data_IF_789096356121
#
_entry.id   IF_789096356121
#
_cell.length_a   1.000
_cell.length_b   1.000
_cell.length_c   1.000
_cell.angle_alpha   90.00
_cell.angle_beta   90.00
_cell.angle_gamma   90.00
#
_symmetry.space_group_name_H-M   'P 1'
#
loop_
_entity.id
_entity.type
_entity.pdbx_description
1 polymer ?
#
# COMPACT_ATOMS: atom_id res chain seq x y z
N UNK A 1 -11.08 10.63 -30.46
CA UNK A 1 -10.24 9.22 -30.11
C UNK A 1 -10.06 9.38 -28.70
N UNK A 2 -10.86 8.01 -27.84
CA UNK A 2 -10.02 8.33 -26.81
C UNK A 2 -8.93 7.41 -26.55
N UNK A 3 -7.78 7.84 -26.29
CA UNK A 3 -6.36 7.31 -25.95
C UNK A 3 -6.90 6.33 -24.75
N UNK A 4 -7.37 5.09 -24.29
CA UNK A 4 -7.14 4.21 -23.56
C UNK A 4 -5.75 4.43 -23.22
N UNK A 5 -4.97 5.34 -22.78
CA UNK A 5 -3.89 5.09 -21.78
C UNK A 5 -3.62 4.49 -20.79
N UNK A 6 -3.53 3.01 -21.12
CA UNK A 6 -2.96 1.92 -19.94
C UNK A 6 -1.93 1.73 -20.15
N UNK A 7 -0.84 3.44 -19.87
CA UNK A 7 0.42 3.44 -19.47
C UNK A 7 1.16 3.97 -18.59
N UNK A 8 0.56 2.52 -17.97
CA UNK A 8 0.87 2.74 -16.39
C UNK A 8 2.52 1.81 -16.15
N UNK A 9 3.45 2.94 -16.73
CA UNK A 9 5.38 2.69 -16.93
C UNK A 9 5.43 3.16 -15.09
N UNK A 10 5.62 2.43 -14.36
CA UNK A 10 6.12 3.16 -13.36
C UNK A 10 7.45 3.79 -13.63
N UNK A 11 7.91 4.72 -12.98
CA UNK A 11 9.16 5.26 -13.11
C UNK A 11 10.59 5.02 -13.79
N UNK A 12 11.58 4.87 -14.40
CA UNK A 12 12.46 3.82 -14.48
C UNK A 12 13.54 3.91 -13.92
N UNK A 13 13.57 4.56 -12.67
CA UNK A 13 14.26 4.67 -11.20
C UNK A 13 13.77 3.87 -9.94
N UNK A 14 12.70 3.51 -10.05
CA UNK A 14 11.59 2.46 -9.01
C UNK A 14 11.76 1.19 -9.37
N UNK A 15 13.16 0.69 -9.90
CA UNK A 15 13.22 -0.93 -9.82
C UNK A 15 13.27 -1.64 -8.72
N UNK A 16 12.16 -2.11 -8.23
CA UNK A 16 12.57 -3.22 -7.21
C UNK A 16 13.59 -3.58 -6.46
N UNK A 17 14.29 -3.93 -7.72
CA UNK A 17 15.83 -5.11 -7.23
C UNK A 17 17.20 -4.22 -7.26
N UNK A 18 16.50 -3.01 -7.54
CA UNK A 18 17.48 -2.33 -6.81
C UNK A 18 17.51 -1.13 -5.35
N UNK A 19 16.29 -1.49 -4.93
CA UNK A 19 16.02 -1.19 -3.40
C UNK A 19 16.99 -1.83 -2.39
N UNK A 20 17.76 -1.01 -1.76
CA UNK A 20 18.85 -1.44 -0.65
C UNK A 20 17.49 -1.80 0.51
N UNK A 21 17.39 -3.12 0.26
CA UNK A 21 16.73 -4.06 1.69
C UNK A 21 17.40 -4.45 2.61
N UNK A 22 17.52 -3.81 3.96
CA UNK A 22 18.20 -4.99 4.94
C UNK A 22 17.94 -6.18 5.16
N UNK A 23 18.76 -6.95 5.32
CA UNK A 23 18.33 -8.55 5.88
C UNK A 23 17.81 -9.19 6.83
N UNK A 24 16.50 -10.22 6.73
CA UNK A 24 15.97 -10.69 7.65
C UNK A 24 14.81 -9.67 8.84
N UNK A 25 15.09 -9.79 9.79
CA UNK A 25 14.26 -8.86 10.59
C UNK A 25 14.40 -7.74 10.54
N UNK A 26 15.72 -7.30 10.24
CA UNK A 26 15.71 -5.86 9.86
C UNK A 26 15.18 -5.00 8.37
N UNK A 27 14.63 -5.95 7.91
CA UNK A 27 14.43 -5.44 6.26
C UNK A 27 12.79 -4.34 6.12
N UNK A 28 12.10 -4.62 7.43
CA UNK A 28 10.59 -3.77 7.49
C UNK A 28 10.59 -2.80 8.66
N UNK A 29 11.44 -2.99 9.23
CA UNK A 29 11.88 -1.77 10.45
C UNK A 29 12.93 -0.74 9.68
N UNK A 30 13.67 -0.47 8.54
CA UNK A 30 14.59 0.15 8.06
C UNK A 30 13.22 0.57 6.66
N UNK A 31 12.33 -0.24 6.03
CA UNK A 31 11.66 0.33 4.66
C UNK A 31 10.98 1.07 5.42
N UNK A 32 10.59 1.06 7.04
CA UNK A 32 9.75 2.39 7.56
C UNK A 32 9.99 3.78 7.92
N UNK A 33 11.47 3.27 8.38
CA UNK A 33 12.28 4.71 8.28
C UNK A 33 12.03 5.67 6.43
N UNK A 34 12.50 4.52 5.24
CA UNK A 34 12.58 4.98 4.30
C UNK A 34 10.88 5.73 3.76
N UNK A 35 10.08 4.85 4.50
CA UNK A 35 8.80 5.56 3.75
C UNK A 35 8.61 6.95 4.18
N UNK A 36 9.12 7.51 5.03
CA UNK A 36 9.44 9.30 5.56
C UNK A 36 10.56 9.75 5.43
N UNK A 37 11.28 9.08 4.30
CA UNK A 37 12.26 10.10 3.61
C UNK A 37 11.90 11.40 2.76
N UNK A 38 12.59 12.71 2.94
CA UNK A 38 12.12 13.68 2.17
C UNK A 38 11.97 13.57 1.02
N UNK A 39 13.15 12.54 0.29
CA UNK A 39 13.22 12.11 -1.14
C UNK A 39 12.20 11.44 -1.87
N UNK A 40 11.40 11.82 -2.88
CA UNK A 40 10.26 10.83 -3.09
C UNK A 40 11.01 9.62 -4.03
N UNK A 41 12.18 9.48 -4.48
CA UNK A 41 12.69 8.57 -5.27
C UNK A 41 12.65 7.41 -3.81
N UNK A 42 13.24 7.38 -3.05
CA UNK A 42 13.30 6.63 -1.82
C UNK A 42 11.89 6.35 -1.07
N UNK A 43 10.79 7.11 -0.60
CA UNK A 43 9.47 6.73 -0.87
C UNK A 43 8.81 5.48 -1.87
N UNK A 44 9.06 6.58 -3.12
CA UNK A 44 8.85 5.04 -4.22
C UNK A 44 9.37 4.05 -3.93
N UNK A 45 10.95 3.69 -3.75
CA UNK A 45 11.62 2.23 -3.66
C UNK A 45 10.95 1.90 -2.65
N UNK A 46 10.96 2.58 -1.42
CA UNK A 46 10.35 1.78 -0.26
C UNK A 46 9.42 1.00 -0.04
N UNK A 47 8.30 1.85 -0.93
CA UNK A 47 6.94 1.01 -1.37
C UNK A 47 6.93 -0.11 -2.40
N UNK A 48 7.63 -0.05 -3.12
CA UNK A 48 7.86 -0.85 -4.65
C UNK A 48 8.64 -2.43 -3.00
N UNK A 49 9.63 -1.93 -2.77
CA UNK A 49 10.11 -3.16 -1.64
C UNK A 49 9.03 -3.51 -1.14
N UNK A 50 8.28 -3.13 -0.19
CA UNK A 50 6.98 -3.33 0.83
C UNK A 50 6.18 -4.13 -0.15
N UNK A 51 5.39 -3.77 -1.10
CA UNK A 51 4.72 -4.37 -2.30
C UNK A 51 5.15 -6.27 -2.18
N UNK A 52 6.80 -6.14 -2.71
CA UNK A 52 6.79 -7.42 -2.84
C UNK A 52 7.29 -8.33 -1.49
N UNK A 53 7.40 -7.47 -0.34
CA UNK A 53 7.23 -8.41 0.91
C UNK A 53 6.05 -8.95 1.42
N UNK A 54 4.75 -7.63 1.06
CA UNK A 54 3.57 -8.08 1.58
C UNK A 54 2.83 -8.99 1.15
N UNK A 55 3.49 -9.57 0.08
CA UNK A 55 2.99 -11.13 -0.42
C UNK A 55 3.17 -12.08 0.46
N UNK A 56 4.04 -11.93 1.51
CA UNK A 56 4.05 -12.95 2.62
C UNK A 56 3.42 -12.91 3.61
N UNK A 57 2.58 -13.35 3.89
CA UNK A 57 1.62 -13.26 5.32
C UNK A 57 2.37 -12.82 6.54
N UNK A 58 3.73 -13.72 6.88
CA UNK A 58 4.33 -13.41 7.70
C UNK A 58 4.85 -11.91 8.17
N UNK A 59 5.33 -11.32 6.92
CA UNK A 59 5.68 -10.11 6.62
C UNK A 59 3.79 -8.81 7.22
N UNK A 60 3.03 -9.59 6.23
CA UNK A 60 2.21 -8.93 6.19
C UNK A 60 1.15 -8.52 8.27
N UNK A 61 2.12 -9.58 9.08
CA UNK A 61 1.73 -10.01 10.39
C UNK A 61 2.91 -8.60 11.26
N UNK A 62 3.92 -8.68 10.47
CA UNK A 62 5.15 -7.90 10.81
C UNK A 62 4.83 -6.25 10.86
N UNK A 63 4.28 -5.95 9.41
CA UNK A 63 4.05 -4.92 9.03
C UNK A 63 2.83 -4.44 9.77
N UNK A 64 1.76 -5.00 10.03
CA UNK A 64 0.81 -4.35 10.59
C UNK A 64 0.87 -4.35 12.22
N UNK A 65 1.62 -5.10 12.65
CA UNK A 65 3.11 -4.75 14.19
C UNK A 65 3.82 -3.59 14.20
N UNK A 66 4.70 -2.96 12.90
CA UNK A 66 5.17 -2.49 13.09
C UNK A 66 4.29 -0.87 12.38
N UNK A 67 3.22 -0.74 12.70
CA UNK A 67 2.40 0.46 12.25
C UNK A 67 2.46 0.61 10.80
N UNK A 68 2.54 -0.31 10.17
CA UNK A 68 2.49 0.66 8.73
C UNK A 68 1.69 0.95 8.43
N UNK A 69 -0.02 0.78 8.38
CA UNK A 69 -0.56 1.05 8.08
C UNK A 69 -1.16 2.46 8.63
N UNK A 70 -0.30 3.06 9.55
CA UNK A 70 -0.57 4.86 9.88
C UNK A 70 0.45 5.63 8.76
N UNK A 71 1.55 4.73 8.16
CA UNK A 71 2.24 5.98 7.11
C UNK A 71 1.45 5.28 5.82
N UNK A 72 1.15 4.62 5.91
CA UNK A 72 0.40 3.86 4.35
C UNK A 72 -1.12 4.96 4.58
N UNK A 73 -1.74 5.26 5.61
CA UNK A 73 -3.13 6.26 5.41
C UNK A 73 -2.57 7.59 5.25
N UNK A 74 -1.36 8.40 5.58
CA UNK A 74 -0.79 9.35 5.24
C UNK A 74 -0.63 9.40 3.80
N UNK A 75 -0.09 8.22 3.09
CA UNK A 75 0.36 8.26 1.80
C UNK A 75 -0.72 8.26 0.59
N UNK A 76 -1.84 8.01 0.91
CA UNK A 76 -3.09 7.57 -0.23
C UNK A 76 -3.05 9.39 -0.14
N UNK A 77 -2.82 10.44 0.47
CA UNK A 77 -3.50 11.84 0.09
C UNK A 77 -1.99 12.33 -0.51
N UNK A 78 -1.04 11.86 -0.74
CA UNK A 78 -0.03 12.42 -1.42
C UNK A 78 -0.14 12.60 -2.88
N UNK A 79 0.71 13.69 -3.69
CA UNK A 79 0.33 14.65 -4.91
C UNK A 79 1.09 13.18 -5.63
N UNK A 80 1.91 12.82 -5.52
CA UNK A 80 2.54 11.81 -6.18
C UNK A 80 1.46 10.62 -6.94
N UNK A 81 1.14 10.29 -8.25
CA UNK A 81 0.27 9.35 -8.76
C UNK A 81 1.06 7.70 -8.06
N UNK A 82 2.36 7.61 -8.15
CA UNK A 82 2.69 6.60 -8.08
C UNK A 82 2.80 5.72 -6.78
N UNK A 83 2.84 7.09 -5.66
CA UNK A 83 2.93 6.79 -3.96
C UNK A 83 1.27 6.04 -4.28
N UNK A 84 0.25 6.94 -4.42
CA UNK A 84 -0.94 6.50 -4.20
C UNK A 84 -1.18 5.20 -4.45
N UNK A 85 -0.73 5.00 -5.75
CA UNK A 85 -1.04 3.82 -6.89
C UNK A 85 -0.22 2.16 -5.91
N UNK A 86 1.10 2.88 -5.44
CA UNK A 86 1.49 1.79 -4.94
C UNK A 86 0.95 0.99 -3.39
N UNK A 87 0.99 2.38 -2.71
CA UNK A 87 -0.19 2.24 -1.30
C UNK A 87 -1.53 1.65 -1.55
N UNK A 88 -2.68 2.04 -2.57
CA UNK A 88 -3.45 1.02 -2.56
C UNK A 88 -3.53 0.12 -2.94
N UNK A 89 -1.99 -0.33 -4.07
CA UNK A 89 -1.98 -1.94 -4.06
C UNK A 89 -1.61 -2.55 -2.87
N UNK A 90 -0.48 -2.16 -2.06
CA UNK A 90 -0.20 -2.39 -0.74
C UNK A 90 -1.26 -2.66 0.26
N UNK A 91 -2.37 -1.95 0.32
CA UNK A 91 -3.49 -2.20 1.26
C UNK A 91 -4.58 -3.14 0.63
N UNK A 92 -4.65 -3.42 -1.06
CA UNK A 92 -5.62 -4.75 -1.46
C UNK A 92 -5.07 -6.06 -0.70
N UNK A 93 -3.16 -5.95 -1.37
CA UNK A 93 -2.65 -7.26 -0.82
C UNK A 93 -3.28 -7.91 0.66
N UNK A 94 -2.64 -6.83 1.92
CA UNK A 94 -2.71 -6.84 3.15
C UNK A 94 -4.35 -6.98 3.25
N UNK A 95 -5.18 -6.56 2.92
CA UNK A 95 -6.69 -6.80 2.94
C UNK A 95 -7.17 -8.33 2.64
N UNK A 96 -6.40 -9.10 1.73
CA UNK A 96 -6.78 -10.50 1.43
C UNK A 96 -6.21 -11.00 2.62
N UNK A 97 -5.44 -10.72 3.68
CA UNK A 97 -5.51 -11.12 5.22
C UNK A 97 -6.27 -10.83 5.95
N UNK A 98 -6.56 -11.86 7.40
CA UNK A 98 -7.66 -11.66 8.51
C UNK A 98 -7.15 -10.09 9.11
N UNK A 99 -5.75 -10.50 9.49
CA UNK A 99 -4.86 -9.45 10.28
C UNK A 99 -5.07 -8.32 9.66
N UNK A 100 -4.81 -8.35 8.26
CA UNK A 100 -4.55 -7.32 7.90
C UNK A 100 -5.82 -6.48 7.71
N UNK A 101 -6.86 -6.89 7.28
CA UNK A 101 -8.49 -6.51 7.47
C UNK A 101 -8.76 -6.00 8.54
N UNK A 102 -8.53 -6.69 9.92
CA UNK A 102 -8.93 -5.63 10.79
C UNK A 102 -7.75 -4.66 11.68
N UNK A 103 -6.65 -4.62 10.85
CA UNK A 103 -5.57 -3.69 11.02
C UNK A 103 -5.83 -2.05 10.45
N UNK A 104 -6.57 -2.62 8.91
CA UNK A 104 -7.16 -1.74 8.18
C UNK A 104 -8.71 -1.05 8.71
N UNK A 105 -9.23 -1.56 9.82
CA UNK A 105 -10.32 -1.34 10.44
C UNK A 105 -9.93 -0.56 11.93
N UNK A 106 -8.82 -1.11 12.42
CA UNK A 106 -8.51 -0.60 13.53
C UNK A 106 -8.10 1.19 13.51
N UNK A 107 -7.02 1.09 12.05
CA UNK A 107 -6.86 2.09 11.53
C UNK A 107 -7.78 3.55 10.79
N UNK A 108 -8.83 3.18 11.02
CA UNK A 108 -9.82 4.09 9.94
C UNK A 108 -9.12 4.59 8.52
N UNK A 109 -8.73 3.50 8.09
CA UNK A 109 -8.00 3.70 6.35
C UNK A 109 -9.44 3.28 5.64
N UNK A 110 -10.74 3.21 6.23
CA UNK A 110 -11.51 3.35 5.15
C UNK A 110 -12.20 4.92 4.48
N UNK A 111 -12.05 5.79 5.43
CA UNK A 111 -12.28 6.83 4.98
C UNK A 111 -11.07 7.72 3.97
N UNK A 112 -9.81 7.57 4.24
CA UNK A 112 -8.83 7.70 3.08
C UNK A 112 -9.33 7.03 2.13
N UNK A 113 -9.33 6.12 2.02
CA UNK A 113 -9.56 4.77 0.78
C UNK A 113 -10.97 5.61 0.51
N UNK A 114 -11.74 6.01 0.78
CA UNK A 114 -12.89 6.37 0.18
C UNK A 114 -12.86 7.95 -0.50
N UNK A 115 -11.97 8.65 -0.28
CA UNK A 115 -11.35 10.03 -1.24
C UNK A 115 -11.26 9.44 -2.50
N UNK A 116 -10.15 7.98 -2.50
CA UNK A 116 -10.15 7.80 -3.98
C UNK A 116 -10.76 7.29 -4.91
N UNK A 117 -11.93 7.56 -4.88
CA UNK A 117 -13.54 7.30 -5.54
C UNK A 117 -13.47 7.76 -6.47
N UNK A 118 -12.92 9.33 -6.66
CA UNK A 118 -12.82 10.43 -7.55
C UNK A 118 -11.20 10.54 -8.23
N UNK A 119 -10.74 9.15 -7.35
CA UNK A 119 -8.84 10.08 -7.68
C UNK A 119 -8.88 9.76 -9.70
N UNK A 120 -7.96 10.72 -10.24
CA UNK A 120 -7.66 10.53 -11.62
C UNK A 120 -7.18 9.27 -12.37
N UNK A 121 -6.47 8.30 -11.47
CA UNK A 121 -5.44 7.06 -11.76
C UNK A 121 -6.49 6.19 -11.62
N UNK A 122 -6.86 5.16 -12.96
CA UNK A 122 -8.06 4.51 -13.04
C UNK A 122 -6.83 3.00 -11.76
N UNK A 123 -5.92 2.83 -11.93
CA UNK A 123 -5.53 1.43 -10.67
C UNK A 123 -5.56 2.13 -9.29
N UNK A 124 -5.28 3.50 -8.83
CA UNK A 124 -5.52 3.77 -7.47
C UNK A 124 -6.98 3.48 -6.97
N UNK A 125 -8.25 4.16 -7.83
CA UNK A 125 -9.64 3.70 -8.03
C UNK A 125 -9.99 2.15 -7.92
N UNK A 126 -9.26 0.95 -8.96
CA UNK A 126 -9.30 -0.73 -8.69
C UNK A 126 -8.85 -0.86 -8.14
N UNK A 127 -7.54 -0.71 -7.57
CA UNK A 127 -7.16 -1.08 -5.84
C UNK A 127 -8.09 -0.74 -4.51
N UNK A 128 -8.55 0.45 -4.65
CA UNK A 128 -9.40 0.89 -3.54
C UNK A 128 -10.95 0.17 -3.58
N UNK A 129 -11.42 -0.11 -4.72
CA UNK A 129 -12.59 -0.94 -5.11
C UNK A 129 -12.42 -2.58 -4.37
N UNK A 130 -11.14 -3.02 -5.00
CA UNK A 130 -10.52 -4.44 -4.61
C UNK A 130 -10.62 -4.59 -3.03
N UNK A 131 -9.81 -3.49 -2.52
CA UNK A 131 -9.97 -3.65 -1.14
C UNK A 131 -11.00 -2.90 -0.77
N UNK A 132 -11.94 -2.63 -0.45
CA UNK A 132 -13.47 -2.88 -0.11
C UNK A 132 -14.08 -3.94 -0.46
N UNK A 133 -14.12 -4.90 -1.12
CA UNK A 133 -14.86 -5.75 -1.08
C UNK A 133 -13.93 -6.89 -0.43
N UNK A 134 -12.62 -7.14 -0.20
CA UNK A 134 -12.17 -7.85 0.89
C UNK A 134 -12.42 -7.14 1.85
N UNK A 135 -12.52 -6.11 2.66
CA UNK A 135 -13.05 -6.05 3.81
C UNK A 135 -14.45 -6.26 4.15
N UNK A 136 -15.47 -6.28 3.11
CA UNK A 136 -17.05 -6.80 3.22
C UNK A 136 -16.71 -8.14 3.43
N UNK A 137 -15.93 -8.58 3.20
CA UNK A 137 -15.56 -10.23 3.56
C UNK A 137 -15.63 -10.66 4.77
N UNK A 138 -15.52 -9.83 5.75
CA UNK A 138 -14.97 -10.31 7.22
C UNK A 138 -16.68 -10.55 7.60
N UNK A 139 -16.09 -11.75 8.37
CA UNK A 139 -17.46 -12.31 9.29
C UNK A 139 -17.65 -11.25 10.00
N UNK A 140 -18.99 -10.88 10.24
CA UNK A 140 -19.70 -9.98 11.40
C UNK A 140 -19.04 -10.38 12.58
N UNK A 141 -18.13 -9.99 13.57
CA UNK A 141 -18.21 -10.32 14.42
C UNK A 141 -19.29 -10.58 15.58
N UNK A 142 -19.51 -12.02 15.61
CA UNK A 142 -20.81 -12.01 16.18
C UNK A 142 -20.84 -12.01 17.64
N UNK A 143 -21.76 -10.87 18.54
CA UNK A 143 -21.71 -10.44 19.87
C UNK A 143 -22.45 -11.43 20.61
#
# INVERSE_FOLDING_TARGET
MAEARISSYLPPDIDPTKAPLAFGQRALPKLKEELQDPQLIMRQRALMALCDLVHDPENVYQAVNLCFLESLKDMLYDQDPTIREKTTEILHIIASHTVGREGILKNDIIIPLSHLLDDPVNICRRNMHQTFEMLSELPAEMP
#
